data_IF_057441147965
#
_entry.id   IF_057441147965
#
_cell.length_a   1.000
_cell.length_b   1.000
_cell.length_c   1.000
_cell.angle_alpha   90.00
_cell.angle_beta   90.00
_cell.angle_gamma   90.00
#
_symmetry.space_group_name_H-M   'P 1'
#
loop_
_entity.id
_entity.type
_entity.pdbx_description
1 polymer ?
#
# COMPACT_ATOMS: atom_id res chain seq x y z
N UNK A 1 8.72 -15.64 15.60
CA UNK A 1 8.28 -15.56 16.81
C UNK A 1 9.29 -17.49 18.20
N UNK A 2 9.93 -17.49 18.98
CA UNK A 2 9.79 -18.94 19.77
C UNK A 2 8.85 -19.02 19.20
N UNK A 3 8.57 -20.76 19.33
CA UNK A 3 7.77 -21.66 19.33
C UNK A 3 7.08 -21.51 20.66
N UNK A 4 6.04 -21.24 21.12
CA UNK A 4 5.18 -21.26 22.49
C UNK A 4 6.22 -22.55 23.63
N UNK A 5 6.24 -22.02 24.41
CA UNK A 5 6.45 -22.81 25.47
C UNK A 5 5.54 -24.13 25.43
N UNK A 6 6.05 -25.45 25.63
CA UNK A 6 5.64 -26.43 25.89
C UNK A 6 4.61 -26.53 27.24
N UNK A 7 3.20 -26.86 26.76
CA UNK A 7 2.34 -27.10 28.40
C UNK A 7 1.20 -25.91 28.01
N UNK A 8 1.42 -24.76 27.03
CA UNK A 8 0.43 -23.73 27.10
C UNK A 8 -0.94 -24.21 26.91
N UNK A 9 -1.93 -23.59 27.03
CA UNK A 9 -3.69 -23.79 27.11
C UNK A 9 -3.50 -22.49 25.84
N UNK A 10 -4.59 -23.07 25.03
CA UNK A 10 -4.94 -21.65 23.87
C UNK A 10 -5.17 -20.88 24.40
N UNK A 11 -6.17 -20.70 25.37
CA UNK A 11 -6.40 -19.10 25.70
C UNK A 11 -5.03 -18.48 26.65
N UNK A 12 -4.10 -19.10 27.04
CA UNK A 12 -2.52 -18.27 27.19
C UNK A 12 -1.98 -17.86 25.98
N UNK A 13 -2.05 -18.75 25.15
CA UNK A 13 -1.40 -18.16 23.87
C UNK A 13 -1.87 -16.86 23.34
N UNK A 14 -3.15 -17.33 23.33
CA UNK A 14 -4.06 -15.75 22.67
C UNK A 14 -3.68 -14.55 23.50
N UNK A 15 -4.01 -14.74 24.94
CA UNK A 15 -3.83 -13.41 25.92
C UNK A 15 -1.88 -13.06 25.57
N UNK A 16 -1.20 -14.24 25.18
CA UNK A 16 0.55 -13.57 24.82
C UNK A 16 0.26 -12.80 23.60
N UNK A 17 -0.33 -13.65 22.83
CA UNK A 17 -0.13 -12.81 21.24
C UNK A 17 -0.82 -11.54 21.32
N UNK A 18 -2.17 -11.37 22.46
CA UNK A 18 -2.84 -10.26 22.35
C UNK A 18 -2.03 -9.01 22.77
N UNK A 19 -1.37 -9.24 23.87
CA UNK A 19 -0.42 -8.58 24.45
C UNK A 19 0.88 -8.02 23.13
N UNK A 20 1.28 -8.24 22.30
CA UNK A 20 2.12 -7.65 21.05
C UNK A 20 1.32 -6.83 19.80
N UNK A 21 2.47 -6.03 19.82
CA UNK A 21 2.20 -4.59 18.60
C UNK A 21 1.34 -5.15 17.45
N UNK A 22 2.15 -7.14 17.24
CA UNK A 22 1.70 -7.28 16.00
C UNK A 22 0.43 -7.64 15.87
N UNK A 23 -0.04 -7.96 17.14
CA UNK A 23 -1.69 -7.83 17.28
C UNK A 23 -2.38 -6.93 17.05
N UNK A 24 -2.17 -5.57 17.78
CA UNK A 24 -2.60 -4.45 17.45
C UNK A 24 -2.67 -4.33 15.98
N UNK A 25 -1.16 -4.43 15.50
CA UNK A 25 -1.63 -4.24 13.79
C UNK A 25 -2.31 -4.92 13.11
N UNK A 26 -2.56 -6.36 13.50
CA UNK A 26 -3.46 -7.40 12.48
C UNK A 26 -4.98 -6.71 12.94
N UNK A 27 -5.54 -6.39 14.31
CA UNK A 27 -6.43 -5.60 14.51
C UNK A 27 -6.68 -4.65 13.83
N UNK A 28 -5.96 -3.41 13.68
CA UNK A 28 -6.25 -2.57 12.82
C UNK A 28 -6.33 -2.91 11.51
N UNK A 29 -5.83 -3.70 10.56
CA UNK A 29 -6.27 -4.28 9.19
C UNK A 29 -7.43 -4.51 8.88
N UNK A 30 -8.09 -5.82 9.97
CA UNK A 30 -9.57 -5.59 10.28
C UNK A 30 -10.24 -5.18 10.52
N UNK A 31 -10.27 -4.18 11.08
CA UNK A 31 -10.86 -2.96 11.69
C UNK A 31 -11.12 -2.08 10.14
N UNK A 32 -9.74 -1.54 9.61
CA UNK A 32 -9.55 -1.37 8.01
C UNK A 32 -10.82 -2.27 7.01
N UNK A 33 -10.86 -3.36 7.38
CA UNK A 33 -11.21 -4.11 6.04
C UNK A 33 -12.70 -3.73 6.71
N UNK A 34 -13.23 -4.21 7.68
CA UNK A 34 -14.44 -3.62 8.41
C UNK A 34 -15.29 -2.80 7.80
N UNK A 35 -14.64 -1.37 8.13
CA UNK A 35 -14.96 0.24 7.67
C UNK A 35 -14.78 0.23 6.72
N UNK A 36 -13.86 -0.34 5.87
CA UNK A 36 -14.13 -0.12 4.21
C UNK A 36 -15.37 -0.68 3.50
N UNK A 37 -15.74 -1.63 4.20
CA UNK A 37 -16.92 -2.60 3.63
C UNK A 37 -18.13 -2.17 4.29
N UNK A 38 -18.24 -1.44 5.53
CA UNK A 38 -19.34 -0.71 5.87
C UNK A 38 -19.54 0.61 4.74
N UNK A 39 -18.65 1.34 4.62
CA UNK A 39 -18.27 2.75 3.63
C UNK A 39 -18.76 2.01 2.54
N UNK A 40 -18.34 1.28 1.78
CA UNK A 40 -18.46 0.51 0.46
C UNK A 40 -19.93 0.16 0.49
N UNK A 41 -20.46 -0.33 1.42
CA UNK A 41 -22.27 -0.51 1.34
C UNK A 41 -23.06 1.18 1.25
N UNK A 42 -22.50 2.45 1.88
CA UNK A 42 -22.91 3.46 1.72
C UNK A 42 -22.70 4.18 1.11
N UNK A 43 -22.13 3.43 -0.56
CA UNK A 43 -21.58 4.08 -1.51
C UNK A 43 -22.68 3.65 -2.71
N UNK A 44 -22.76 2.02 -2.14
CA UNK A 44 -23.38 1.92 -3.75
C UNK A 44 -25.23 1.67 -3.45
N UNK A 45 -25.28 2.16 -1.37
CA UNK A 45 -26.58 2.55 -1.23
C UNK A 45 -26.76 4.20 -1.22
N UNK A 46 -26.25 5.02 -2.10
CA UNK A 46 -26.33 6.15 -2.47
C UNK A 46 -26.01 7.00 -1.31
N UNK A 47 -26.09 6.72 0.07
CA UNK A 47 -25.83 6.94 1.10
C UNK A 47 -24.51 7.89 1.83
N UNK A 48 -23.01 7.72 0.86
CA UNK A 48 -21.82 8.18 1.02
C UNK A 48 -21.79 9.73 2.09
N UNK A 49 -22.81 10.32 2.18
CA UNK A 49 -22.62 11.53 2.93
C UNK A 49 -23.28 11.23 4.43
N UNK A 50 -23.60 10.39 5.02
CA UNK A 50 -24.26 9.82 5.72
C UNK A 50 -23.56 9.64 6.91
N UNK A 51 -23.64 10.11 8.77
CA UNK A 51 -22.75 10.01 9.36
C UNK A 51 -22.36 9.23 9.50
N UNK A 52 -22.37 7.87 9.82
CA UNK A 52 -21.75 6.33 9.43
C UNK A 52 -20.87 6.08 8.63
N UNK A 53 -21.22 6.84 7.12
CA UNK A 53 -20.28 6.71 6.35
C UNK A 53 -19.22 7.82 6.51
N UNK A 54 -19.34 8.20 7.41
CA UNK A 54 -18.30 9.39 7.62
C UNK A 54 -17.15 8.86 8.61
N UNK A 55 -18.00 8.66 9.85
CA UNK A 55 -17.27 7.44 10.83
C UNK A 55 -16.37 6.16 9.96
N UNK A 56 -16.99 5.78 9.12
CA UNK A 56 -16.46 4.52 8.58
C UNK A 56 -15.08 4.72 8.22
N UNK A 57 -15.35 5.73 7.47
CA UNK A 57 -14.23 6.76 6.14
C UNK A 57 -13.04 6.68 7.30
N UNK A 58 -13.54 7.60 7.78
CA UNK A 58 -12.12 8.15 8.88
C UNK A 58 -11.91 7.38 9.81
N UNK A 59 -12.75 6.42 10.77
CA UNK A 59 -12.24 4.95 11.47
C UNK A 59 -11.34 3.69 10.04
N UNK A 60 -11.43 3.74 9.16
CA UNK A 60 -10.60 3.48 8.43
C UNK A 60 -9.58 3.69 8.02
N UNK A 61 -8.85 5.31 7.99
CA UNK A 61 -8.01 5.49 7.82
C UNK A 61 -7.15 6.41 8.95
N UNK A 62 -8.17 5.91 10.23
CA UNK A 62 -7.44 5.73 11.49
C UNK A 62 -6.43 4.36 11.87
N UNK A 63 -7.29 3.51 11.29
CA UNK A 63 -6.98 2.46 11.78
C UNK A 63 -5.55 2.17 10.59
N UNK A 64 -5.79 2.50 9.43
CA UNK A 64 -4.14 2.82 8.44
C UNK A 64 -3.13 3.34 8.92
N UNK A 65 -3.44 4.71 9.69
CA UNK A 65 -2.79 5.58 9.92
C UNK A 65 -1.72 5.05 11.60
N UNK A 66 -2.53 3.92 12.44
CA UNK A 66 -2.00 2.69 13.68
C UNK A 66 -1.57 1.84 12.87
N UNK A 67 -1.50 0.90 11.81
CA UNK A 67 -0.82 -0.05 10.90
C UNK A 67 0.53 0.34 10.68
N UNK A 68 0.55 1.72 9.97
CA UNK A 68 1.37 2.17 9.37
C UNK A 68 2.35 2.67 10.08
N UNK A 69 1.78 3.16 11.16
CA UNK A 69 2.18 3.48 12.33
C UNK A 69 3.90 3.03 13.48
N UNK A 70 2.70 1.60 13.58
CA UNK A 70 3.46 0.66 14.47
C UNK A 70 4.57 -0.11 13.55
N UNK A 71 4.57 -0.54 11.90
CA UNK A 71 5.34 -0.79 11.28
C UNK A 71 6.52 0.47 10.71
N UNK A 72 6.65 1.88 10.64
CA UNK A 72 7.16 2.39 11.03
C UNK A 72 8.35 2.72 12.74
N UNK A 73 7.37 2.62 13.30
CA UNK A 73 8.07 2.59 14.85
C UNK A 73 8.95 1.29 14.93
N UNK A 74 8.98 0.21 14.64
CA UNK A 74 9.06 -1.15 14.38
C UNK A 74 10.50 -0.77 13.83
N UNK A 75 10.45 -0.42 12.47
CA UNK A 75 11.26 -0.39 11.69
C UNK A 75 12.15 0.78 12.27
N UNK A 76 12.13 2.21 12.63
CA UNK A 76 12.92 2.78 13.77
C UNK A 76 13.67 2.05 14.78
N UNK A 77 13.17 1.41 15.53
CA UNK A 77 13.24 0.76 16.88
C UNK A 77 14.20 -0.25 16.01
N UNK A 78 14.31 -0.93 15.16
CA UNK A 78 15.28 -2.03 14.67
C UNK A 78 16.52 -1.54 14.28
N UNK A 79 16.17 -0.16 13.91
CA UNK A 79 17.83 0.09 13.16
C UNK A 79 18.60 1.02 14.16
N UNK A 80 17.98 1.60 15.54
CA UNK A 80 18.24 1.99 16.74
C UNK A 80 19.30 1.18 17.25
N UNK A 81 18.79 0.12 17.46
CA UNK A 81 18.89 -1.18 18.03
C UNK A 81 20.14 -1.84 17.24
N UNK A 82 20.46 -1.64 15.80
CA UNK A 82 21.28 -2.53 15.17
C UNK A 82 22.72 -1.83 14.75
N UNK A 83 22.93 -0.51 15.80
CA UNK A 83 24.02 0.43 15.64
C UNK A 83 23.99 1.33 14.49
N UNK A 84 23.39 1.24 13.93
CA UNK A 84 23.42 1.82 12.34
C UNK A 84 22.33 3.13 13.29
N UNK A 85 23.20 4.39 12.81
CA UNK A 85 22.03 5.51 12.82
C UNK A 85 20.82 5.68 11.69
N UNK A 86 20.07 6.52 12.78
CA UNK A 86 18.52 6.50 11.95
C UNK A 86 18.27 6.65 10.89
N UNK A 87 19.62 6.31 10.11
CA UNK A 87 19.31 7.03 8.43
C UNK A 87 18.92 8.56 8.34
N UNK A 88 19.24 8.82 7.08
CA UNK A 88 19.40 10.40 6.64
C UNK A 88 17.68 10.80 6.68
N UNK A 89 17.19 11.77 7.05
CA UNK A 89 15.50 12.57 6.98
C UNK A 89 14.99 11.83 5.52
N UNK A 90 15.96 12.01 4.25
CA UNK A 90 15.55 11.64 3.33
C UNK A 90 15.24 10.00 3.05
N UNK A 91 16.30 9.29 3.65
CA UNK A 91 15.93 8.01 3.58
C UNK A 91 14.91 7.51 4.22
N UNK A 92 14.02 8.30 5.57
CA UNK A 92 13.16 7.89 6.31
C UNK A 92 11.84 8.19 5.17
N UNK A 93 11.84 9.28 4.69
CA UNK A 93 11.04 9.99 3.58
C UNK A 93 10.63 8.89 2.23
N UNK A 94 11.78 8.36 1.80
CA UNK A 94 11.97 7.13 0.95
C UNK A 94 11.29 6.00 1.55
N UNK A 95 10.98 6.02 2.84
CA UNK A 95 10.82 4.43 3.44
C UNK A 95 9.40 4.53 2.82
N UNK A 96 8.93 3.37 1.83
CA UNK A 96 7.40 3.44 1.64
C UNK A 96 6.25 3.39 2.51
N UNK A 97 6.77 2.57 3.99
CA UNK A 97 5.64 2.45 5.46
C UNK A 97 5.37 4.06 5.38
N UNK A 98 6.60 4.86 5.73
CA UNK A 98 6.23 6.09 5.84
C UNK A 98 5.63 6.93 5.02
N UNK A 99 5.36 7.08 3.73
CA UNK A 99 4.36 7.52 2.58
C UNK A 99 3.11 6.81 2.98
N UNK A 100 3.21 5.70 2.98
CA UNK A 100 1.43 4.85 3.26
C UNK A 100 1.25 6.00 4.61
N UNK A 101 1.69 6.06 5.68
CA UNK A 101 1.75 6.18 6.87
C UNK A 101 0.91 8.07 6.77
N UNK A 102 1.84 8.80 6.17
CA UNK A 102 1.30 10.72 5.42
C UNK A 102 0.34 10.13 4.68
N UNK A 103 0.12 9.88 3.98
CA UNK A 103 -1.43 9.27 2.76
C UNK A 103 -2.38 9.46 3.98
N UNK A 104 -2.34 7.84 4.89
CA UNK A 104 -3.53 7.69 5.76
C UNK A 104 -3.87 9.14 6.36
N UNK A 105 -2.44 9.49 7.19
CA UNK A 105 -3.07 10.79 7.54
C UNK A 105 -3.62 12.18 6.99
N UNK A 106 -3.08 12.04 5.80
CA UNK A 106 -3.61 13.20 4.78
C UNK A 106 -5.38 12.86 4.35
N UNK A 107 -5.16 11.46 4.03
CA UNK A 107 -6.71 10.64 4.02
C UNK A 107 -7.85 11.22 5.04
N UNK A 108 -7.38 10.93 6.44
CA UNK A 108 -8.27 11.03 7.55
C UNK A 108 -8.44 12.03 7.67
N UNK A 109 -7.88 13.19 7.36
CA UNK A 109 -8.59 14.95 7.67
C UNK A 109 -9.13 15.33 6.05
N UNK A 110 -8.79 14.80 5.04
CA UNK A 110 -8.77 15.17 4.07
C UNK A 110 -10.46 15.39 3.39
N UNK A 111 -11.17 15.95 2.38
CA UNK A 111 -12.57 15.21 1.76
C UNK A 111 -12.46 13.60 1.81
N UNK A 112 -13.56 13.35 1.94
CA UNK A 112 -13.85 11.60 1.67
C UNK A 112 -13.76 11.54 -0.11
N UNK A 113 -12.49 11.00 -0.65
CA UNK A 113 -12.26 10.43 -1.67
C UNK A 113 -12.42 8.18 -1.49
N UNK A 114 -13.64 8.19 -2.01
CA UNK A 114 -13.87 6.78 -1.66
C UNK A 114 -12.40 5.41 -2.54
N UNK A 115 -11.80 6.15 -3.66
CA UNK A 115 -11.38 5.67 -4.32
C UNK A 115 -9.32 5.86 -3.37
N UNK A 116 -9.56 6.58 -2.34
CA UNK A 116 -8.23 6.15 -1.72
C UNK A 116 -8.33 5.36 -0.72
N UNK A 117 -9.03 4.56 -0.14
CA UNK A 117 -9.42 3.63 0.27
C UNK A 117 -8.94 2.23 0.06
N UNK A 118 -9.26 2.01 -1.62
CA UNK A 118 -8.64 0.99 -2.50
C UNK A 118 -7.71 0.39 -2.14
N UNK A 119 -6.18 1.27 -2.31
CA UNK A 119 -4.80 0.43 -2.06
C UNK A 119 -4.82 -0.25 -0.56
N UNK A 120 -5.38 0.37 0.37
CA UNK A 120 -5.06 0.40 1.84
C UNK A 120 -6.06 -1.31 1.65
N UNK A 121 -7.02 -0.86 1.17
CA UNK A 121 -7.78 -2.21 1.72
C UNK A 121 -7.32 -3.67 1.02
N UNK A 122 -6.65 -3.32 -0.26
CA UNK A 122 -6.10 -4.48 -0.73
C UNK A 122 -4.66 -4.78 -0.08
N UNK A 123 -3.62 -3.99 0.54
CA UNK A 123 -2.40 -4.31 1.37
C UNK A 123 -3.50 -5.44 3.01
N UNK A 124 -4.39 -4.17 3.03
CA UNK A 124 -4.67 -5.03 4.50
C UNK A 124 -5.31 -6.54 4.33
N UNK A 125 -6.35 -7.02 3.08
CA UNK A 125 -6.08 -8.62 2.96
C UNK A 125 -5.21 -9.07 2.73
N UNK A 126 -4.03 -9.00 2.12
CA UNK A 126 -2.85 -9.88 1.86
C UNK A 126 -2.21 -9.94 3.66
N UNK A 127 -2.56 -8.61 4.04
CA UNK A 127 -1.64 -8.67 5.63
C UNK A 127 -2.04 -9.66 6.66
N UNK A 128 -3.78 -9.76 6.83
CA UNK A 128 -5.03 -10.10 7.05
C UNK A 128 -5.01 -11.35 7.29
N UNK A 129 -4.75 -12.04 5.73
CA UNK A 129 -4.46 -13.05 5.22
C UNK A 129 -2.86 -13.86 5.83
N UNK A 130 -1.30 -13.30 5.82
CA UNK A 130 -0.45 -13.84 5.70
C UNK A 130 -0.14 -13.69 7.55
N UNK A 131 -1.02 -13.38 7.86
CA UNK A 131 -0.89 -13.31 9.54
C UNK A 131 -1.44 -14.01 9.98
N UNK A 132 -2.77 -14.08 9.59
CA UNK A 132 -3.72 -15.24 9.87
C UNK A 132 -2.58 -16.93 9.78
N UNK A 133 -2.55 -16.83 8.43
CA UNK A 133 -1.40 -18.13 8.16
C UNK A 133 -0.47 -18.38 9.02
N UNK A 134 0.57 -17.05 9.30
CA UNK A 134 1.89 -17.53 9.91
C UNK A 134 1.74 -17.84 11.69
N UNK A 135 0.74 -16.59 12.02
CA UNK A 135 0.83 -16.52 13.58
C UNK A 135 -0.35 -16.80 13.91
N UNK A 136 -1.67 -16.41 13.63
CA UNK A 136 -3.31 -16.87 13.86
C UNK A 136 -3.61 -18.36 14.31
N UNK A 137 -3.19 -19.08 13.10
CA UNK A 137 -3.29 -20.56 12.74
C UNK A 137 -2.91 -21.42 14.32
N UNK A 138 -1.49 -21.32 13.68
CA UNK A 138 -0.02 -21.67 14.88
C UNK A 138 -0.22 -21.30 16.43
N UNK A 139 -1.11 -19.81 16.58
CA UNK A 139 -1.45 -19.82 18.17
C UNK A 139 -2.75 -20.52 18.38
N UNK A 140 -3.62 -20.41 17.79
CA UNK A 140 -5.12 -21.19 17.87
C UNK A 140 -4.77 -23.01 18.10
N UNK A 141 -3.74 -23.38 16.41
CA UNK A 141 -3.71 -24.98 16.79
C UNK A 141 -2.36 -24.87 16.00
N UNK A 142 -1.64 -25.05 16.99
CA UNK A 142 -0.46 -25.83 16.72
C UNK A 142 0.11 -26.69 16.00
N UNK A 143 1.25 -26.70 15.15
CA UNK A 143 1.42 -27.68 14.21
C UNK A 143 2.09 -29.00 15.39
N UNK A 144 1.75 -30.37 15.02
CA UNK A 144 2.18 -31.57 15.94
C UNK A 144 3.72 -31.39 15.55
N UNK A 145 4.20 -32.08 16.53
CA UNK A 145 5.60 -32.04 16.99
C UNK A 145 6.44 -32.85 16.18
N UNK A 146 7.08 -32.20 15.25
CA UNK A 146 8.16 -33.13 14.46
C UNK A 146 9.69 -33.50 14.86
N UNK A 147 10.15 -34.49 14.51
CA UNK A 147 11.60 -34.86 14.78
C UNK A 147 12.36 -33.59 14.18
N UNK A 148 13.35 -33.33 14.54
CA UNK A 148 14.34 -32.32 14.79
C UNK A 148 15.06 -32.07 12.84
N UNK A 149 14.97 -31.40 12.28
CA UNK A 149 14.51 -31.47 10.94
C UNK A 149 13.79 -31.41 10.21
N UNK A 150 12.69 -32.14 10.34
CA UNK A 150 11.36 -31.93 9.80
C UNK A 150 10.70 -30.97 9.62
N UNK A 151 9.80 -30.05 8.76
CA UNK A 151 8.98 -28.90 8.90
C UNK A 151 7.54 -29.79 9.13
N UNK A 152 7.20 -29.06 9.90
CA UNK A 152 5.61 -29.89 10.68
C UNK A 152 4.77 -29.71 9.37
N UNK A 153 3.74 -30.11 9.15
CA UNK A 153 2.56 -30.65 8.22
C UNK A 153 1.83 -29.08 8.38
N UNK A 154 1.47 -28.27 7.24
CA UNK A 154 0.97 -27.11 7.36
C UNK A 154 -0.45 -27.76 7.62
N UNK A 155 -2.08 -26.63 8.00
CA UNK A 155 -2.89 -27.49 7.62
C UNK A 155 -3.79 -26.83 6.78
N UNK A 156 -4.53 -27.22 6.06
CA UNK A 156 -5.53 -27.08 4.51
C UNK A 156 -5.93 -25.60 4.65
N UNK A 157 -6.07 -25.02 5.88
CA UNK A 157 -6.35 -23.86 5.70
C UNK A 157 -5.40 -22.89 5.36
N UNK A 158 -3.84 -23.33 6.46
CA UNK A 158 -2.66 -22.61 6.40
C UNK A 158 -2.88 -22.50 4.78
N UNK A 159 -2.22 -23.87 3.74
CA UNK A 159 -2.56 -24.43 2.36
C UNK A 159 -3.26 -23.30 1.55
N UNK A 160 -4.55 -23.27 1.44
CA UNK A 160 -5.68 -22.03 1.03
C UNK A 160 -5.13 -20.73 0.96
N UNK A 161 -4.92 -20.32 2.23
CA UNK A 161 -4.49 -18.99 2.25
C UNK A 161 -3.47 -18.58 1.89
N UNK A 162 -1.88 -19.51 1.79
CA UNK A 162 -0.98 -19.69 0.82
C UNK A 162 -0.99 -19.70 -0.62
N UNK A 163 -1.97 -20.64 -0.76
CA UNK A 163 -2.30 -20.74 -2.58
C UNK A 163 -2.59 -19.39 -2.67
N UNK A 164 -4.03 -18.44 -1.82
CA UNK A 164 -4.74 -17.12 -2.44
C UNK A 164 -3.51 -16.10 -2.47
N UNK A 165 -2.28 -16.18 -1.76
CA UNK A 165 -1.50 -15.32 -1.74
C UNK A 165 -0.56 -15.66 -2.92
N UNK A 166 -0.35 -15.85 -3.42
CA UNK A 166 0.92 -16.86 -4.06
C UNK A 166 0.32 -16.11 -5.57
N UNK A 167 -1.26 -16.79 -5.91
CA UNK A 167 -1.74 -17.20 -6.89
C UNK A 167 -2.10 -15.50 -7.58
N UNK A 168 -2.48 -14.38 -6.74
CA UNK A 168 -3.23 -13.13 -6.81
C UNK A 168 -1.65 -11.96 -6.14
N UNK A 169 -0.67 -12.10 -5.67
CA UNK A 169 -0.17 -11.14 -5.34
C UNK A 169 0.43 -10.46 -6.62
N UNK A 170 1.01 -10.52 -7.63
CA UNK A 170 0.99 -9.64 -9.11
C UNK A 170 -0.10 -9.23 -9.68
N UNK A 171 -1.41 -9.95 -9.51
CA UNK A 171 -2.53 -9.03 -10.24
C UNK A 171 -3.19 -8.24 -8.82
N UNK A 172 -2.71 -8.62 -7.94
CA UNK A 172 -3.04 -7.19 -6.67
C UNK A 172 -2.11 -6.05 -6.95
N UNK A 173 -0.99 -6.06 -6.91
CA UNK A 173 0.16 -5.43 -7.19
C UNK A 173 0.08 -4.65 -8.42
N UNK A 174 -0.40 -4.97 -9.51
CA UNK A 174 -0.98 -4.65 -10.61
C UNK A 174 -1.87 -3.59 -10.21
N UNK A 175 -2.96 -4.12 -9.61
CA UNK A 175 -4.48 -3.37 -8.97
C UNK A 175 -4.14 -2.28 -8.35
N UNK A 176 -3.08 -2.34 -7.34
CA UNK A 176 -2.52 -1.08 -6.36
C UNK A 176 -2.13 -0.29 -6.69
N UNK A 177 -1.36 -0.15 -8.10
CA UNK A 177 -0.39 0.30 -8.98
C UNK A 177 -1.67 0.97 -9.79
N UNK A 178 -2.66 0.92 -10.60
CA UNK A 178 -3.54 0.83 -11.00
C UNK A 178 -4.34 2.33 -10.48
N UNK A 179 -4.89 1.80 -9.13
CA UNK A 179 -5.71 2.64 -8.52
C UNK A 179 -4.95 3.83 -7.99
N UNK A 180 -3.32 3.46 -7.93
CA UNK A 180 -2.40 4.39 -7.52
C UNK A 180 -2.41 5.70 -8.64
N UNK A 181 -2.49 5.43 -9.80
CA UNK A 181 -2.40 6.52 -10.83
C UNK A 181 -3.18 6.74 -11.13
N UNK A 182 -4.75 6.54 -10.89
CA UNK A 182 -6.25 6.71 -11.27
C UNK A 182 -6.61 7.52 -9.78
N UNK A 183 -6.32 7.23 -9.21
CA UNK A 183 -6.23 8.09 -8.11
C UNK A 183 -5.50 10.06 -7.72
N UNK A 184 -4.53 9.87 -8.84
CA UNK A 184 -3.90 10.83 -9.41
C UNK A 184 -4.84 11.39 -10.18
N UNK A 185 -5.38 11.12 -11.58
CA UNK A 185 -6.08 12.09 -12.57
C UNK A 185 -7.22 12.12 -11.54
N UNK A 186 -7.83 11.71 -10.47
CA UNK A 186 -9.24 11.79 -9.90
C UNK A 186 -9.02 12.75 -8.89
N UNK A 187 -7.96 13.16 -8.34
CA UNK A 187 -7.62 14.27 -7.68
C UNK A 187 -7.05 15.53 -8.60
N UNK A 188 -6.85 15.66 -9.71
CA UNK A 188 -6.39 16.22 -10.78
C UNK A 188 -7.65 17.45 -11.33
N UNK A 189 -8.56 16.17 -12.07
CA UNK A 189 -9.77 16.50 -12.11
C UNK A 189 -10.88 17.10 -11.03
N UNK A 190 -10.19 17.06 -9.99
CA UNK A 190 -10.90 18.10 -9.21
C UNK A 190 -10.13 19.22 -8.93
N UNK A 191 -8.76 19.03 -9.14
CA UNK A 191 -8.02 20.20 -9.24
C UNK A 191 -8.34 21.35 -10.22
N UNK A 192 -8.47 20.90 -11.46
CA UNK A 192 -9.12 21.26 -13.04
C UNK A 192 -10.74 22.11 -12.63
N UNK A 193 -11.24 21.56 -11.75
CA UNK A 193 -12.63 21.87 -11.51
C UNK A 193 -12.74 22.78 -9.93
N UNK A 194 -11.20 23.49 -9.67
CA UNK A 194 -11.11 24.48 -8.21
C UNK A 194 -12.15 23.85 -7.47
N UNK A 195 -12.42 22.05 -6.93
CA UNK A 195 -12.69 22.03 -5.85
C UNK A 195 -12.03 22.11 -4.13
N UNK A 196 -12.52 23.32 -3.50
CA UNK A 196 -11.49 23.32 -2.17
C UNK A 196 -10.63 22.10 -1.74
N UNK A 197 -9.34 22.81 -1.42
CA UNK A 197 -7.93 21.85 -1.11
C UNK A 197 -7.74 20.85 -2.31
N UNK A 198 -8.69 21.13 -3.39
CA UNK A 198 -7.66 20.02 -4.25
C UNK A 198 -6.61 20.20 -4.74
N UNK A 199 -5.99 21.38 -4.76
CA UNK A 199 -4.50 21.83 -5.53
C UNK A 199 -3.80 21.36 -4.48
N UNK A 200 -3.66 21.37 -3.24
CA UNK A 200 -3.21 20.92 -2.20
C UNK A 200 -2.72 19.28 -1.88
N UNK A 201 -3.96 18.84 -2.20
CA UNK A 201 -4.11 17.53 -2.36
C UNK A 201 -3.33 16.84 -3.24
N UNK A 202 -3.26 17.73 -4.53
CA UNK A 202 -2.84 17.15 -5.86
C UNK A 202 -1.32 17.16 -5.73
N UNK A 203 -0.74 18.50 -4.94
CA UNK A 203 0.91 18.41 -4.93
C UNK A 203 0.98 17.26 -3.91
N UNK A 204 0.58 17.19 -2.76
CA UNK A 204 1.04 15.81 -2.25
C UNK A 204 1.20 14.40 -2.53
N UNK A 205 -0.29 14.15 -2.83
CA UNK A 205 -0.32 13.14 -3.87
C UNK A 205 1.03 12.59 -4.82
N UNK A 206 1.08 13.89 -5.70
CA UNK A 206 2.21 14.10 -6.96
C UNK A 206 3.65 13.72 -6.21
N UNK A 207 4.06 14.14 -5.17
CA UNK A 207 5.48 13.71 -4.48
C UNK A 207 5.18 12.58 -4.02
N UNK A 208 4.01 11.69 -3.56
CA UNK A 208 3.97 10.35 -3.15
C UNK A 208 3.79 9.87 -4.32
N UNK A 209 2.89 9.99 -5.60
CA UNK A 209 3.02 9.28 -7.06
C UNK A 209 4.53 9.06 -7.54
N UNK A 210 5.47 10.23 -6.83
CA UNK A 210 6.59 10.58 -7.78
C UNK A 210 7.23 9.02 -6.96
N UNK A 211 7.82 9.32 -6.20
CA UNK A 211 8.54 8.14 -5.20
C UNK A 211 7.57 6.86 -5.42
N UNK A 212 6.64 6.58 -5.40
CA UNK A 212 6.15 5.26 -6.35
C UNK A 212 6.67 4.98 -7.70
N UNK A 213 6.62 5.99 -8.71
CA UNK A 213 6.95 5.67 -9.93
C UNK A 213 8.51 5.17 -9.46
N UNK A 214 9.54 5.80 -8.79
CA UNK A 214 10.94 5.01 -8.63
C UNK A 214 11.25 3.96 -7.78
N UNK A 215 10.14 4.12 -7.12
CA UNK A 215 10.43 2.27 -6.61
C UNK A 215 9.84 1.19 -6.67
N UNK A 216 8.22 1.60 -6.93
CA UNK A 216 7.61 0.34 -7.80
C UNK A 216 7.59 0.18 -9.46
N UNK A 217 7.92 -1.33 -9.46
CA UNK A 217 8.42 -2.13 -10.67
C UNK A 217 6.77 -2.04 -11.48
N UNK A 218 5.82 -2.25 -10.60
CA UNK A 218 4.16 -2.30 -10.82
C UNK A 218 4.05 -0.95 -11.77
N UNK A 219 4.12 0.34 -10.51
CA UNK A 219 3.66 1.55 -11.37
C UNK A 219 4.74 2.03 -12.73
N UNK A 220 5.79 1.49 -13.05
CA UNK A 220 6.64 2.28 -13.67
C UNK A 220 6.34 1.07 -15.05
N UNK A 221 5.78 -0.30 -14.53
CA UNK A 221 5.21 -1.40 -16.04
C UNK A 221 3.60 -1.12 -16.67
N UNK A 222 3.23 -0.25 -15.89
CA UNK A 222 2.25 0.55 -15.94
C UNK A 222 1.89 1.80 -16.77
N UNK A 223 2.79 2.25 -16.49
CA UNK A 223 3.10 3.62 -17.30
C UNK A 223 4.03 3.07 -18.26
N UNK A 224 4.83 2.27 -18.72
CA UNK A 224 5.66 1.30 -20.10
C UNK A 224 4.24 1.06 -21.11
N UNK A 225 3.63 0.60 -20.16
CA UNK A 225 1.89 -0.13 -21.31
C UNK A 225 1.55 0.89 -21.28
N UNK A 226 0.80 2.24 -20.99
CA UNK A 226 0.39 3.11 -21.14
C UNK A 226 0.93 4.24 -22.51
N UNK A 227 2.79 4.28 -22.05
CA UNK A 227 3.04 4.67 -22.92
C UNK A 227 2.99 3.99 -24.52
N UNK A 228 3.26 2.77 -24.34
CA UNK A 228 3.25 2.11 -25.37
C UNK A 228 1.42 1.67 -26.24
N UNK A 229 1.13 1.92 -25.88
CA UNK A 229 -0.57 1.84 -25.82
C UNK A 229 -0.68 3.03 -26.98
N UNK A 230 -0.37 4.43 -25.99
CA UNK A 230 -0.40 5.64 -27.17
C UNK A 230 0.28 5.61 -28.34
N UNK A 231 1.44 5.02 -28.17
CA UNK A 231 2.07 5.66 -29.40
C UNK A 231 2.01 4.52 -30.43
N UNK A 232 0.85 3.59 -30.01
CA UNK A 232 0.28 2.41 -30.97
C UNK A 232 -1.12 2.86 -31.18
N UNK A 233 -1.47 3.85 -31.04
CA UNK A 233 -2.52 4.75 -31.04
C UNK A 233 -2.34 6.09 -32.17
N UNK A 234 -1.23 6.17 -31.67
CA UNK A 234 -0.75 8.25 -32.43
C UNK A 234 -0.02 7.22 -33.61
N UNK A 235 0.44 6.33 -33.62
CA UNK A 235 1.09 5.92 -35.14
C UNK A 235 0.25 5.40 -35.99
N UNK A 236 -1.01 4.93 -35.89
CA UNK A 236 -2.05 4.74 -36.46
C UNK A 236 -2.14 5.17 -37.87
N UNK A 237 -1.98 4.36 -38.59
CA UNK A 237 -2.19 4.97 -40.62
C UNK A 237 -3.37 6.26 -40.65
N UNK A 238 -4.28 5.96 -39.51
CA UNK A 238 -5.73 6.63 -40.02
C UNK A 238 -5.73 8.03 -38.83
N UNK A 239 -4.55 7.69 -38.04
CA UNK A 239 -4.62 8.92 -36.88
C UNK A 239 -4.50 10.13 -38.03
N UNK A 240 -5.18 11.24 -37.39
CA UNK A 240 -4.72 12.70 -37.87
C UNK A 240 -3.78 12.85 -37.40
N UNK A 241 -2.88 14.00 -38.07
CA UNK A 241 -1.68 14.56 -37.70
C UNK A 241 -1.49 15.07 -36.62
N UNK A 242 -3.10 15.76 -36.11
CA UNK A 242 -2.45 16.65 -34.91
C UNK A 242 -2.70 15.62 -33.84
N UNK A 243 -3.11 13.85 -33.86
CA UNK A 243 -3.14 13.46 -32.66
C UNK A 243 -2.08 12.83 -32.41
N UNK A 244 -0.69 12.68 -33.41
CA UNK A 244 0.46 12.86 -33.03
C UNK A 244 1.59 13.80 -32.30
N UNK A 245 1.15 14.56 -32.96
CA UNK A 245 1.48 16.07 -32.50
C UNK A 245 0.91 16.26 -30.73
N UNK A 246 -0.06 15.91 -30.79
CA UNK A 246 -0.55 16.08 -29.06
C UNK A 246 -0.01 15.01 -28.59
N UNK A 247 0.25 13.55 -28.76
CA UNK A 247 0.95 12.84 -28.37
C UNK A 247 2.26 12.66 -27.53
N UNK A 248 2.94 14.07 -28.57
CA UNK A 248 4.54 13.41 -28.45
C UNK A 248 4.25 14.97 -27.80
N UNK A 249 3.86 15.86 -27.56
CA UNK A 249 3.61 16.60 -27.24
C UNK A 249 3.52 16.61 -25.46
N UNK A 250 2.34 15.58 -25.30
CA UNK A 250 1.98 14.84 -23.89
C UNK A 250 3.54 14.62 -23.59
N UNK A 251 4.50 13.56 -24.18
CA UNK A 251 5.69 12.91 -23.94
C UNK A 251 6.38 14.05 -23.47
N UNK A 252 6.55 14.76 -24.32
CA UNK A 252 7.57 16.04 -23.99
C UNK A 252 7.24 16.71 -22.81
N UNK A 253 6.22 17.18 -22.06
CA UNK A 253 5.62 17.49 -20.84
C UNK A 253 6.04 16.21 -19.79
N UNK A 254 5.96 15.23 -20.09
CA UNK A 254 6.16 14.18 -18.73
C UNK A 254 7.11 14.13 -18.66
N UNK A 255 8.52 13.98 -19.70
CA UNK A 255 9.69 14.10 -19.45
C UNK A 255 10.09 15.14 -18.92
N UNK A 256 9.89 16.21 -19.34
CA UNK A 256 10.20 17.68 -18.48
C UNK A 256 9.61 17.40 -17.00
N UNK A 257 8.45 16.89 -16.56
CA UNK A 257 8.07 17.21 -15.27
C UNK A 257 8.76 15.82 -14.32
N UNK A 258 8.83 15.06 -15.44
CA UNK A 258 10.12 13.93 -14.40
C UNK A 258 10.74 14.24 -14.13
N UNK A 259 11.87 15.02 -15.45
CA UNK A 259 13.60 15.23 -14.91
C UNK A 259 13.41 16.69 -13.95
N UNK A 260 12.83 17.25 -13.69
CA UNK A 260 12.22 18.35 -12.92
C UNK A 260 12.02 18.40 -11.62
N UNK A 261 11.23 16.81 -11.16
CA UNK A 261 10.62 16.28 -9.98
C UNK A 261 11.87 15.01 -9.56
N UNK A 262 12.86 14.74 -10.68
CA UNK A 262 13.76 13.78 -10.34
C UNK A 262 15.01 14.09 -9.12
N UNK A 263 14.50 14.10 -7.63
CA UNK A 263 15.26 14.20 -6.53
C UNK A 263 16.60 13.78 -6.57
N UNK A 264 16.91 12.15 -7.40
CA UNK A 264 18.24 11.65 -7.77
C UNK A 264 19.27 12.32 -7.73
N UNK A 265 18.72 13.15 -8.93
CA UNK A 265 19.79 14.55 -9.35
C UNK A 265 20.29 15.26 -8.60
N UNK A 266 19.70 15.64 -7.56
CA UNK A 266 20.03 16.51 -6.42
C UNK A 266 21.00 15.88 -5.06
N UNK A 267 20.68 14.65 -5.06
CA UNK A 267 21.29 13.80 -4.19
C UNK A 267 22.74 13.25 -4.44
N UNK A 268 23.44 13.80 -5.31
CA UNK A 268 24.65 13.15 -6.02
C UNK A 268 24.82 11.69 -6.34
N UNK A 269 24.33 11.24 -7.14
CA UNK A 269 24.89 9.83 -8.05
C UNK A 269 24.92 8.90 -7.24
N UNK A 270 24.32 8.33 -6.72
CA UNK A 270 23.97 7.20 -5.72
C UNK A 270 23.24 6.60 -6.66
N UNK A 271 23.81 5.13 -7.34
CA UNK A 271 23.27 4.32 -7.50
C UNK A 271 22.34 3.41 -7.22
N UNK A 272 21.13 2.99 -7.60
CA UNK A 272 20.23 2.62 -6.97
C UNK A 272 21.12 1.37 -6.30
N UNK A 273 20.52 1.08 -5.06
CA UNK A 273 20.91 -0.52 -4.68
C UNK A 273 19.98 -1.13 -5.02
N UNK A 274 19.74 -2.03 -5.87
CA UNK A 274 19.25 -3.04 -6.09
C UNK A 274 19.07 -4.10 -4.93
N UNK A 275 17.80 -3.56 -4.46
CA UNK A 275 17.25 -4.74 -3.03
C UNK A 275 17.32 -6.05 -3.99
N UNK A 276 18.34 -7.22 -3.77
CA UNK A 276 18.03 -8.82 -3.87
C UNK A 276 16.21 -8.41 -3.09
N UNK A 277 15.32 -9.44 -3.68
CA UNK A 277 14.13 -9.98 -3.32
C UNK A 277 14.71 -11.15 -2.20
N UNK A 278 14.23 -10.95 -1.27
CA UNK A 278 14.15 -11.87 -0.05
C UNK A 278 12.89 -12.26 0.09
#
# INVERSE_FOLDING_TARGET
MAPPPPGQTAQQRLIALAQTLQFAWFTGHVTLLLCTLRYGLSYITFNSASRWARFSYRTAFLAAAVTYGIVVFKGYRARAKSGKGQGSPLQLIADENVQYLAMALVWLFSRQIPLALLPFTVYSIFHVATYTRGILLPTIQPPPAVPAGQKPASSGLSETIGRFVKDYYDASMSLVAALELTLWFRILGSAIIFQRGSWILLVIYTVFLRTRISQSTFVQGMLRQAGARGDALANRQDAPPAARQAWDQFKGISKQAHDATDISRYLGGQTPVQKKAS
#
